data_IF_753764142566
#
_entry.id   IF_753764142566
#
_cell.length_a   1.000
_cell.length_b   1.000
_cell.length_c   1.000
_cell.angle_alpha   90.00
_cell.angle_beta   90.00
_cell.angle_gamma   90.00
#
_symmetry.space_group_name_H-M   'P 1'
#
loop_
_entity.id
_entity.type
_entity.pdbx_description
1 polymer ?
#
# COMPACT_ATOMS: atom_id res chain seq x y z
N UNK A 1 5.15 -11.24 11.99
CA UNK A 1 6.17 -9.72 11.98
C UNK A 1 5.72 -9.45 13.61
N UNK A 2 7.16 -8.98 13.71
CA UNK A 2 7.13 -8.59 15.40
C UNK A 2 7.50 -7.46 15.41
N UNK A 3 6.76 -5.49 15.34
CA UNK A 3 7.07 -4.89 15.33
C UNK A 3 6.91 -4.36 17.20
N UNK A 4 6.40 -5.48 17.52
CA UNK A 4 6.22 -5.30 19.39
C UNK A 4 7.14 -4.47 19.65
N UNK A 5 6.28 -3.23 20.54
CA UNK A 5 7.37 -2.51 21.50
C UNK A 5 8.35 -1.51 21.10
N UNK A 6 8.29 -0.85 19.64
CA UNK A 6 8.79 0.20 20.01
C UNK A 6 8.04 1.23 20.08
N UNK A 7 8.43 2.80 20.88
CA UNK A 7 8.32 4.12 20.57
C UNK A 7 7.76 4.10 19.12
N UNK A 8 6.61 5.35 19.07
CA UNK A 8 5.99 5.59 17.85
C UNK A 8 7.32 6.41 16.76
N UNK A 9 8.11 7.21 17.55
CA UNK A 9 8.92 8.01 16.37
C UNK A 9 10.04 6.54 15.93
N UNK A 10 10.22 5.85 16.45
CA UNK A 10 11.28 4.58 15.67
C UNK A 10 10.35 4.09 14.92
N UNK A 11 9.11 3.98 15.22
CA UNK A 11 8.13 2.91 14.02
C UNK A 11 8.02 4.14 12.49
N UNK A 12 8.13 5.94 12.81
CA UNK A 12 8.05 6.65 11.58
C UNK A 12 9.53 6.46 10.63
N UNK A 13 10.67 6.16 11.82
CA UNK A 13 11.90 5.93 11.21
C UNK A 13 12.58 4.61 10.49
N UNK A 14 11.69 3.45 11.12
CA UNK A 14 12.13 2.10 10.78
C UNK A 14 11.61 2.06 9.42
N UNK A 15 9.92 2.59 9.32
CA UNK A 15 8.87 2.30 7.76
C UNK A 15 10.29 2.76 6.59
N UNK A 16 10.33 4.40 7.25
CA UNK A 16 11.22 5.34 5.88
C UNK A 16 12.13 4.84 5.75
N UNK A 17 13.17 4.04 6.58
CA UNK A 17 14.03 3.41 6.35
C UNK A 17 14.32 2.31 5.31
N UNK A 18 13.15 1.88 5.98
CA UNK A 18 12.83 0.39 4.98
C UNK A 18 12.40 0.90 3.50
N UNK A 19 11.55 1.64 3.33
CA UNK A 19 10.72 2.37 1.87
C UNK A 19 12.15 2.43 1.12
N UNK A 20 12.89 3.61 1.80
CA UNK A 20 14.14 3.53 0.99
C UNK A 20 15.03 2.83 0.69
N UNK A 21 15.26 1.45 0.71
CA UNK A 21 16.06 0.56 0.87
C UNK A 21 15.65 -0.03 -0.78
N UNK A 22 14.23 0.12 -0.51
CA UNK A 22 13.52 -0.27 -2.13
C UNK A 22 13.31 0.73 -2.84
N UNK A 23 12.98 1.62 -2.76
CA UNK A 23 12.40 2.84 -3.36
C UNK A 23 14.36 3.83 -3.78
N UNK A 24 14.68 3.25 -4.42
CA UNK A 24 16.42 3.60 -4.22
C UNK A 24 16.50 5.05 -5.28
N UNK A 25 15.34 5.68 -6.36
CA UNK A 25 15.22 6.48 -6.82
C UNK A 25 14.74 7.89 -6.54
N UNK A 26 13.60 7.14 -5.71
CA UNK A 26 12.59 8.82 -4.95
C UNK A 26 12.81 7.81 -3.15
N UNK A 27 13.44 9.02 -2.37
CA UNK A 27 13.30 8.85 -1.21
C UNK A 27 11.95 9.42 -0.60
N UNK A 28 11.84 8.64 0.34
CA UNK A 28 10.59 9.15 1.42
C UNK A 28 11.41 9.82 2.45
N UNK A 29 11.27 10.52 3.14
CA UNK A 29 12.21 11.58 3.86
C UNK A 29 10.21 11.71 4.89
N UNK A 30 10.89 12.06 5.85
CA UNK A 30 9.32 12.12 7.27
C UNK A 30 8.57 13.02 6.61
N UNK A 31 8.75 14.31 6.31
CA UNK A 31 7.80 15.49 5.58
C UNK A 31 6.93 14.77 4.19
N UNK A 32 7.10 13.39 3.73
CA UNK A 32 6.04 12.88 3.15
C UNK A 32 4.94 12.11 3.95
N UNK A 33 5.33 11.48 5.69
CA UNK A 33 4.49 10.70 5.72
C UNK A 33 3.89 11.44 6.90
N UNK A 34 2.65 11.49 6.87
CA UNK A 34 1.51 11.88 7.44
C UNK A 34 0.96 11.42 8.43
N UNK A 35 1.31 10.59 8.59
CA UNK A 35 0.34 9.23 9.55
C UNK A 35 1.30 8.09 9.44
N UNK A 36 2.24 7.00 10.60
CA UNK A 36 1.72 6.15 10.13
C UNK A 36 1.68 5.58 12.07
N UNK A 37 0.79 4.35 12.12
CA UNK A 37 0.65 3.51 13.14
C UNK A 37 0.05 2.29 13.10
N UNK A 38 0.11 1.36 14.01
CA UNK A 38 -0.63 -0.06 14.39
C UNK A 38 -2.07 -0.08 14.08
N UNK A 39 -2.85 -0.70 12.91
CA UNK A 39 -4.39 -1.30 13.09
C UNK A 39 -4.44 -1.95 14.30
N UNK A 40 -5.30 -2.43 14.67
CA UNK A 40 -6.08 -3.18 15.69
C UNK A 40 -5.67 -3.36 17.16
N UNK A 41 -6.09 -4.19 17.54
CA UNK A 41 -5.96 -4.11 19.13
C UNK A 41 -4.59 -4.54 19.46
N UNK A 42 -3.52 -4.34 20.41
CA UNK A 42 -2.40 -4.50 20.55
C UNK A 42 -2.22 -6.15 21.27
N UNK A 43 -3.36 -6.49 21.51
CA UNK A 43 -3.11 -7.61 21.71
C UNK A 43 -2.81 -9.30 20.94
N UNK A 44 -3.01 -8.49 19.02
CA UNK A 44 -2.88 -9.02 17.94
C UNK A 44 -1.11 -8.96 17.95
N UNK A 45 -0.48 -10.51 18.14
CA UNK A 45 1.13 -10.24 17.63
C UNK A 45 1.40 -9.60 16.39
N UNK A 46 0.03 -9.80 15.21
CA UNK A 46 0.88 -9.01 14.26
C UNK A 46 -0.08 -8.40 13.26
N UNK A 47 0.45 -7.22 13.52
CA UNK A 47 -0.78 -5.70 13.55
C UNK A 47 0.00 -5.42 12.44
N UNK A 48 -0.66 -5.15 11.23
CA UNK A 48 -0.80 -4.47 10.45
C UNK A 48 -0.28 -2.52 10.25
N UNK A 49 0.65 -2.27 9.25
CA UNK A 49 0.50 -1.15 9.96
C UNK A 49 -0.24 -0.35 8.62
N UNK A 50 -0.38 0.83 9.04
CA UNK A 50 -1.35 2.43 7.81
C UNK A 50 -0.40 3.12 8.04
N UNK A 51 0.11 3.75 6.51
CA UNK A 51 1.16 4.63 6.25
C UNK A 51 0.62 5.33 5.26
N UNK A 52 0.30 6.30 5.84
CA UNK A 52 -0.51 8.17 5.38
C UNK A 52 0.49 8.49 4.82
N UNK A 53 0.86 8.81 3.55
CA UNK A 53 1.81 9.55 2.74
C UNK A 53 0.79 10.99 1.95
N UNK A 54 1.83 12.17 2.11
CA UNK A 54 1.05 13.27 1.47
C UNK A 54 1.02 13.38 0.29
N UNK A 55 2.22 12.77 -0.34
CA UNK A 55 2.76 12.79 -1.77
C UNK A 55 2.06 11.55 -2.19
N UNK A 56 1.16 11.52 -3.41
CA UNK A 56 -0.10 11.05 -4.05
C UNK A 56 1.03 10.41 -4.72
N UNK A 57 2.17 11.06 -5.66
CA UNK A 57 2.72 9.89 -6.75
C UNK A 57 3.78 9.43 -5.93
N UNK A 58 4.42 10.24 -4.63
CA UNK A 58 5.23 8.84 -4.05
C UNK A 58 4.39 7.96 -3.45
N UNK A 59 3.26 7.62 -2.93
CA UNK A 59 2.16 6.57 -3.11
C UNK A 59 2.68 5.51 -4.21
N UNK A 60 1.89 6.22 -5.27
CA UNK A 60 2.11 5.57 -6.67
C UNK A 60 2.57 4.59 -6.98
N UNK A 61 4.53 5.61 -7.13
CA UNK A 61 5.53 5.32 -7.03
C UNK A 61 5.77 3.86 -6.01
N UNK A 62 5.78 3.80 -5.10
CA UNK A 62 5.83 3.04 -4.05
C UNK A 62 4.69 1.76 -4.36
N UNK A 63 3.92 1.68 -4.41
CA UNK A 63 2.68 0.68 -5.01
C UNK A 63 3.11 0.09 -6.18
N UNK A 64 4.04 1.25 -7.31
CA UNK A 64 4.17 0.44 -8.42
C UNK A 64 5.44 -0.27 -8.29
N UNK A 65 6.59 0.11 -7.60
CA UNK A 65 7.68 -0.61 -7.25
C UNK A 65 7.49 -2.03 -6.46
N UNK A 66 6.80 -1.95 -5.31
CA UNK A 66 5.93 -2.70 -4.78
C UNK A 66 5.54 -4.79 -5.37
N UNK A 67 4.41 -3.20 -6.68
CA UNK A 67 4.01 -4.83 -7.41
C UNK A 67 4.77 -5.40 -8.40
N UNK A 68 6.29 -4.69 -8.91
CA UNK A 68 6.86 -5.35 -9.94
C UNK A 68 7.87 -6.16 -9.70
N UNK A 69 8.60 -5.88 -8.50
CA UNK A 69 9.94 -6.08 -7.78
C UNK A 69 9.34 -6.87 -6.59
N UNK A 70 8.21 -7.26 -6.08
CA UNK A 70 8.00 -8.50 -4.85
C UNK A 70 8.85 -9.36 -4.02
N UNK A 71 10.26 -9.38 -4.83
CA UNK A 71 11.43 -10.00 -4.43
C UNK A 71 12.25 -9.10 -3.28
N UNK A 72 11.78 -7.69 -4.04
CA UNK A 72 12.20 -6.56 -2.41
C UNK A 72 11.79 -6.35 -0.89
N UNK A 73 10.23 -7.53 -1.40
CA UNK A 73 9.36 -6.84 -0.16
C UNK A 73 10.10 -8.20 0.93
N UNK A 74 11.27 -7.67 1.35
CA UNK A 74 11.59 -8.18 2.64
C UNK A 74 12.49 -7.03 3.77
N UNK A 75 11.42 -7.64 4.85
CA UNK A 75 12.56 -6.84 6.25
C UNK A 75 13.66 -7.98 7.23
N UNK A 76 14.17 -7.66 7.61
CA UNK A 76 15.08 -8.68 8.54
C UNK A 76 14.89 -10.19 8.27
N UNK A 77 14.72 -10.53 6.80
CA UNK A 77 14.95 -11.64 6.58
C UNK A 77 13.36 -12.23 6.51
N UNK A 78 12.20 -11.59 6.95
CA UNK A 78 11.11 -11.55 6.55
C UNK A 78 10.52 -11.09 5.47
N UNK A 79 9.29 -11.84 4.61
CA UNK A 79 8.64 -11.35 3.65
C UNK A 79 7.62 -10.57 4.26
N UNK A 80 7.66 -9.40 3.73
CA UNK A 80 6.77 -8.14 3.82
C UNK A 80 5.23 -8.17 2.93
N UNK A 81 4.44 -7.94 3.25
CA UNK A 81 3.31 -8.15 2.01
C UNK A 81 2.69 -6.59 2.21
N UNK A 82 2.57 -5.34 0.92
CA UNK A 82 2.02 -4.52 0.95
C UNK A 82 0.81 -4.15 0.45
N UNK A 83 -0.02 -3.62 0.65
CA UNK A 83 -1.41 -3.68 0.03
C UNK A 83 -1.89 -1.76 0.09
N UNK A 84 -2.81 -1.74 -0.63
CA UNK A 84 -3.34 -0.31 -0.61
C UNK A 84 -4.38 -0.34 0.09
N UNK A 85 -4.66 0.28 0.64
CA UNK A 85 -5.23 0.58 2.07
C UNK A 85 -6.92 1.10 1.01
N UNK A 86 -7.90 0.77 0.55
CA UNK A 86 -8.92 0.68 -0.36
C UNK A 86 -10.19 0.24 0.83
N UNK A 87 -11.53 1.26 0.57
CA UNK A 87 -12.86 1.38 1.16
C UNK A 87 -13.14 -0.22 0.98
N UNK A 88 -14.10 -0.79 1.48
CA UNK A 88 -14.58 -2.51 1.16
C UNK A 88 -15.29 -2.22 0.20
N UNK A 89 -15.86 -0.82 -0.20
CA UNK A 89 -16.69 -1.31 -1.48
C UNK A 89 -15.68 -1.54 -2.78
N UNK A 90 -15.18 -0.43 -2.43
CA UNK A 90 -13.45 -0.31 -3.88
C UNK A 90 -13.19 -1.63 -3.84
N UNK A 91 -12.56 -2.25 -2.96
CA UNK A 91 -12.07 -3.46 -2.61
C UNK A 91 -12.54 -4.85 -3.88
N UNK A 92 -14.14 -4.88 -3.06
CA UNK A 92 -14.77 -5.62 -3.28
C UNK A 92 -15.01 -5.82 -5.01
N UNK A 93 -14.94 -4.19 -5.73
CA UNK A 93 -15.03 -3.57 -7.19
C UNK A 93 -14.25 -4.55 -7.46
N UNK A 94 -12.95 -4.54 -7.21
CA UNK A 94 -11.75 -4.67 -7.11
C UNK A 94 -11.65 -6.28 -7.95
N UNK A 95 -12.03 -6.77 -7.11
CA UNK A 95 -12.23 -8.43 -7.24
C UNK A 95 -12.96 -8.94 -7.92
N UNK A 96 -13.96 -8.12 -8.33
CA UNK A 96 -15.01 -8.60 -9.13
C UNK A 96 -14.65 -8.06 -10.52
N UNK A 97 -13.88 -6.94 -10.78
CA UNK A 97 -13.76 -6.47 -11.88
C UNK A 97 -12.46 -6.46 -12.77
N UNK A 98 -11.21 -6.71 -11.79
CA UNK A 98 -9.58 -6.47 -12.17
C UNK A 98 -9.61 -7.67 -12.97
N UNK A 99 -10.07 -8.40 -12.63
CA UNK A 99 -9.94 -9.86 -14.02
C UNK A 99 -10.90 -10.06 -15.05
N UNK A 100 -11.67 -8.78 -15.17
CA UNK A 100 -12.69 -8.57 -16.77
C UNK A 100 -12.44 -7.33 -17.77
N UNK A 101 -11.56 -7.99 -18.25
CA UNK A 101 -10.98 -7.33 -19.70
C UNK A 101 -11.47 -6.05 -20.02
N UNK A 102 -10.75 -5.06 -19.75
CA UNK A 102 -11.15 -3.48 -19.73
C UNK A 102 -12.21 -3.19 -20.94
N UNK A 103 -11.95 -3.56 -21.93
CA UNK A 103 -12.99 -3.73 -22.71
C UNK A 103 -14.59 -4.18 -22.69
N UNK A 104 -14.84 -5.20 -21.39
CA UNK A 104 -15.70 -5.31 -21.10
C UNK A 104 -16.54 -4.28 -20.52
N UNK A 105 -15.95 -3.67 -19.89
CA UNK A 105 -16.33 -2.62 -18.87
C UNK A 105 -16.35 -1.17 -19.52
N UNK A 106 -15.54 -0.66 -20.76
CA UNK A 106 -15.85 0.04 -21.39
C UNK A 106 -17.37 0.16 -22.15
N UNK A 107 -17.32 -1.16 -22.88
CA UNK A 107 -18.77 -1.51 -22.88
C UNK A 107 -19.93 -1.16 -22.18
N UNK A 108 -19.96 -1.87 -21.32
CA UNK A 108 -21.17 -1.51 -20.01
C UNK A 108 -20.84 -0.62 -19.99
N UNK A 109 -20.17 0.64 -19.62
CA UNK A 109 -20.34 1.73 -19.35
C UNK A 109 -20.72 2.64 -20.78
N UNK A 110 -20.86 2.18 -22.17
CA UNK A 110 -21.02 3.00 -23.33
C UNK A 110 -22.60 2.77 -23.76
N UNK A 111 -22.85 1.33 -23.27
CA UNK A 111 -24.28 0.49 -23.03
C UNK A 111 -24.88 1.23 -22.00
N UNK A 112 -24.33 1.80 -20.96
CA UNK A 112 -25.49 1.93 -19.44
C UNK A 112 -25.61 3.50 -19.91
N UNK A 113 -24.76 4.71 -20.64
CA UNK A 113 -25.08 5.95 -21.14
C UNK A 113 -25.67 6.23 -22.61
N UNK A 114 -25.96 5.11 -23.27
CA UNK A 114 -26.50 5.47 -24.29
C UNK A 114 -25.28 5.65 -25.42
N UNK A 115 -24.31 5.44 -25.49
CA UNK A 115 -23.05 6.19 -26.40
C UNK A 115 -22.91 5.28 -27.40
N UNK A 116 -23.84 4.58 -27.73
CA UNK A 116 -23.51 3.21 -28.72
C UNK A 116 -24.26 3.33 -30.07
#
# INVERSE_FOLDING_TARGET
MNFALKKRDNLKEEVISWINTIMKSQFVREEDVERIHFMGSPQNQHRPIILKLFNYAKKEEFLRVVRSKPELLSYNGTSVQVYQDLSYATSQWRKKYAARDCSSYKKQLEVQLGLS
#
